data_IF_804469853482
#
_entry.id   IF_804469853482
#
_cell.length_a   1.000
_cell.length_b   1.000
_cell.length_c   1.000
_cell.angle_alpha   90.00
_cell.angle_beta   90.00
_cell.angle_gamma   90.00
#
_symmetry.space_group_name_H-M   'P 1'
#
loop_
_entity.id
_entity.type
_entity.pdbx_description
1 polymer ?
#
# COMPACT_ATOMS: atom_id res chain seq x y z
N UNK A 1 -14.44 -1.43 -31.45
CA UNK A 1 -13.62 -0.25 -29.98
C UNK A 1 -15.16 0.67 -29.96
N UNK A 2 -15.21 1.32 -28.52
CA UNK A 2 -16.70 1.36 -28.14
C UNK A 2 -16.60 3.62 -28.28
N UNK A 3 -17.70 3.26 -29.34
CA UNK A 3 -17.26 4.70 -29.85
C UNK A 3 -17.28 6.42 -29.08
N UNK A 4 -17.50 6.10 -28.03
CA UNK A 4 -17.73 6.93 -26.69
C UNK A 4 -16.68 6.92 -25.35
N UNK A 5 -15.30 6.01 -25.70
CA UNK A 5 -14.65 5.80 -24.61
C UNK A 5 -13.49 7.04 -24.77
N UNK A 6 -13.00 7.79 -26.24
CA UNK A 6 -12.20 8.97 -25.90
C UNK A 6 -12.77 10.27 -26.83
N UNK A 7 -12.35 11.07 -26.51
CA UNK A 7 -12.76 12.21 -27.60
C UNK A 7 -12.54 12.38 -28.91
N UNK A 8 -11.12 11.05 -29.07
CA UNK A 8 -10.48 10.57 -30.42
C UNK A 8 -12.07 9.97 -31.14
N UNK A 9 -11.87 8.89 -30.60
CA UNK A 9 -12.98 8.21 -30.63
C UNK A 9 -14.84 8.89 -30.96
N UNK A 10 -14.99 9.28 -30.40
CA UNK A 10 -16.30 10.52 -30.44
C UNK A 10 -16.12 11.10 -31.57
N UNK A 11 -15.13 11.57 -31.82
CA UNK A 11 -14.67 13.02 -33.38
C UNK A 11 -14.93 11.91 -34.40
N UNK A 12 -14.28 10.91 -34.17
CA UNK A 12 -14.27 10.16 -35.89
C UNK A 12 -15.96 9.72 -35.59
N UNK A 13 -17.02 9.32 -34.48
CA UNK A 13 -18.03 8.70 -34.49
C UNK A 13 -18.79 9.36 -34.90
N UNK A 14 -19.00 11.17 -34.94
CA UNK A 14 -19.54 12.16 -34.65
C UNK A 14 -19.72 12.64 -35.90
N UNK A 15 -18.20 12.86 -36.60
CA UNK A 15 -17.88 13.81 -37.11
C UNK A 15 -17.76 15.28 -36.65
N UNK A 16 -17.81 15.43 -35.88
CA UNK A 16 -17.13 17.02 -35.23
C UNK A 16 -15.71 16.83 -34.88
N UNK A 17 -14.98 17.96 -34.62
CA UNK A 17 -13.69 18.01 -34.52
C UNK A 17 -13.55 17.87 -32.95
N UNK A 18 -12.66 16.97 -32.74
CA UNK A 18 -12.17 16.92 -31.33
C UNK A 18 -12.10 18.48 -30.42
N UNK A 19 -11.65 19.46 -30.88
CA UNK A 19 -11.38 21.15 -30.33
C UNK A 19 -12.81 21.24 -30.11
N UNK A 20 -13.81 21.09 -31.54
CA UNK A 20 -15.35 21.51 -31.08
C UNK A 20 -15.99 20.60 -29.56
N UNK A 21 -15.69 19.34 -29.71
CA UNK A 21 -16.07 18.32 -28.57
C UNK A 21 -15.19 19.18 -27.05
N UNK A 22 -13.76 19.58 -27.25
CA UNK A 22 -13.28 19.84 -25.79
C UNK A 22 -14.24 21.45 -25.31
N UNK A 23 -14.24 21.68 -26.29
CA UNK A 23 -14.92 23.24 -25.68
C UNK A 23 -16.23 23.01 -25.10
N UNK A 24 -17.37 21.66 -25.87
CA UNK A 24 -18.19 21.56 -25.38
C UNK A 24 -17.90 21.06 -24.55
N UNK A 25 -17.41 20.06 -24.04
CA UNK A 25 -16.90 19.25 -22.32
C UNK A 25 -16.97 20.67 -21.28
N UNK A 26 -15.65 21.26 -21.78
CA UNK A 26 -15.57 22.56 -21.00
C UNK A 26 -16.84 23.03 -20.38
N UNK A 27 -18.14 23.26 -21.55
CA UNK A 27 -19.11 23.74 -21.44
C UNK A 27 -20.04 23.37 -20.49
N UNK A 28 -19.96 21.98 -20.27
CA UNK A 28 -20.53 21.36 -19.45
C UNK A 28 -21.84 20.79 -20.44
N UNK A 29 -21.96 20.91 -21.96
CA UNK A 29 -23.00 20.15 -22.65
C UNK A 29 -23.04 18.64 -22.64
N UNK A 30 -22.00 17.89 -22.47
CA UNK A 30 -21.71 16.46 -21.92
C UNK A 30 -20.71 16.53 -21.00
N UNK A 31 -20.49 15.30 -20.11
CA UNK A 31 -19.53 14.84 -19.13
C UNK A 31 -18.75 13.88 -19.43
N UNK A 32 -17.64 13.41 -18.77
CA UNK A 32 -17.40 12.14 -18.95
C UNK A 32 -18.38 11.36 -18.23
N UNK A 33 -18.54 9.83 -17.87
CA UNK A 33 -19.18 8.99 -17.08
C UNK A 33 -18.25 8.05 -17.18
N UNK A 34 -17.84 7.54 -15.68
CA UNK A 34 -17.76 6.25 -15.76
C UNK A 34 -18.29 5.44 -14.99
N UNK A 35 -18.59 4.18 -15.89
CA UNK A 35 -19.77 3.44 -15.00
C UNK A 35 -18.93 2.35 -14.97
N UNK A 36 -18.15 1.97 -13.13
CA UNK A 36 -17.79 0.51 -12.85
C UNK A 36 -18.83 -0.34 -12.92
N UNK A 37 -18.87 -1.44 -13.29
CA UNK A 37 -19.47 -2.63 -13.54
C UNK A 37 -19.53 -3.09 -12.01
N UNK A 38 -20.36 -2.69 -11.30
CA UNK A 38 -20.71 -3.11 -9.92
C UNK A 38 -21.85 -3.99 -9.99
N UNK A 39 -21.31 -5.05 -9.26
CA UNK A 39 -22.03 -6.22 -9.10
C UNK A 39 -23.91 -5.81 -8.91
N UNK A 40 -24.52 -6.38 -9.61
CA UNK A 40 -26.01 -6.08 -9.48
C UNK A 40 -26.49 -6.47 -7.55
N UNK A 41 -26.07 -5.45 -7.19
CA UNK A 41 -26.79 -5.50 -5.79
C UNK A 41 -28.47 -6.24 -5.66
N UNK A 42 -28.98 -6.76 -5.38
CA UNK A 42 -30.01 -7.13 -5.09
C UNK A 42 -30.26 -6.55 -3.71
N UNK A 43 -31.72 -6.36 -3.56
CA UNK A 43 -32.14 -5.96 -1.98
C UNK A 43 -31.53 -6.55 -0.79
N UNK A 44 -31.72 -8.07 -0.85
CA UNK A 44 -30.79 -8.91 0.07
C UNK A 44 -29.45 -8.36 0.14
N UNK A 45 -28.82 -8.16 -0.86
CA UNK A 45 -27.25 -7.60 -0.80
C UNK A 45 -27.17 -6.31 0.02
N UNK A 46 -28.12 -5.58 -0.77
CA UNK A 46 -27.83 -4.13 0.16
C UNK A 46 -28.41 -4.38 1.43
N UNK A 47 -29.25 -5.16 2.54
CA UNK A 47 -29.49 -5.20 3.36
C UNK A 47 -28.30 -6.29 4.44
N UNK A 48 -27.59 -7.08 3.51
CA UNK A 48 -26.70 -7.62 4.14
C UNK A 48 -25.42 -6.70 4.50
N UNK A 49 -25.42 -6.01 3.36
CA UNK A 49 -23.89 -4.65 3.56
C UNK A 49 -24.61 -3.75 4.33
N UNK A 50 -25.88 -3.39 4.55
CA UNK A 50 -26.34 -2.28 5.57
C UNK A 50 -25.91 -3.20 7.24
N UNK A 51 -26.82 -4.59 6.92
CA UNK A 51 -26.07 -4.88 8.46
C UNK A 51 -24.70 -4.95 8.46
N UNK A 52 -23.87 -5.53 8.03
CA UNK A 52 -22.82 -5.28 8.26
C UNK A 52 -21.82 -4.19 8.22
N UNK A 53 -22.35 -2.72 7.95
CA UNK A 53 -21.38 -1.62 7.87
C UNK A 53 -22.06 -1.08 9.20
N UNK A 54 -23.74 -0.96 9.66
CA UNK A 54 -23.68 -0.61 10.91
C UNK A 54 -23.24 -0.58 12.42
N UNK A 55 -22.83 -2.32 12.78
CA UNK A 55 -22.04 -2.56 13.65
C UNK A 55 -20.49 -1.42 13.80
N UNK A 56 -19.97 -1.38 12.46
CA UNK A 56 -18.91 -0.73 12.66
C UNK A 56 -19.02 1.11 12.33
N UNK A 57 -20.07 1.28 12.82
CA UNK A 57 -20.99 2.72 12.40
C UNK A 57 -21.61 2.94 13.94
N UNK A 58 -21.88 2.23 15.18
CA UNK A 58 -22.88 2.40 16.13
C UNK A 58 -21.92 3.22 17.21
N UNK A 59 -22.50 4.24 17.62
CA UNK A 59 -21.70 5.02 18.63
C UNK A 59 -23.40 4.75 19.56
N UNK A 60 -22.99 4.92 20.79
CA UNK A 60 -23.87 5.31 22.12
C UNK A 60 -24.12 6.54 21.96
N UNK A 61 -25.17 6.92 22.17
CA UNK A 61 -25.63 8.73 22.14
C UNK A 61 -26.73 8.61 23.26
N UNK A 62 -26.47 9.71 23.99
CA UNK A 62 -27.47 10.04 24.61
C UNK A 62 -29.07 10.57 23.77
N UNK A 63 -30.34 10.86 24.27
CA UNK A 63 -31.35 11.27 23.00
C UNK A 63 -31.03 12.81 22.63
N UNK A 64 -30.13 13.44 23.41
CA UNK A 64 -30.04 14.98 23.18
C UNK A 64 -28.53 15.04 22.52
N UNK A 65 -27.69 14.01 21.84
CA UNK A 65 -26.29 14.03 21.22
C UNK A 65 -26.31 14.02 19.69
N UNK A 66 -26.13 14.55 19.36
CA UNK A 66 -25.67 14.79 17.39
C UNK A 66 -24.76 13.98 17.66
N UNK A 67 -25.04 12.73 16.51
CA UNK A 67 -23.83 11.48 15.94
C UNK A 67 -22.54 12.62 15.48
N UNK A 68 -21.25 12.18 16.07
CA UNK A 68 -20.39 12.91 15.28
C UNK A 68 -20.41 13.04 14.31
N UNK A 69 -20.09 14.10 13.56
CA UNK A 69 -19.28 14.34 12.38
C UNK A 69 -18.38 13.94 12.09
N UNK A 70 -17.99 12.97 10.82
CA UNK A 70 -16.86 12.17 10.75
C UNK A 70 -16.85 12.77 9.04
N UNK A 71 -15.88 13.74 9.34
CA UNK A 71 -15.49 13.86 7.56
C UNK A 71 -13.85 13.83 7.15
N UNK A 72 -13.65 12.51 6.57
CA UNK A 72 -12.50 12.38 6.31
C UNK A 72 -12.25 13.05 4.58
N UNK A 73 -10.75 14.21 4.96
CA UNK A 73 -10.90 14.42 3.31
C UNK A 73 -10.76 13.75 2.21
N UNK A 74 -10.90 14.48 1.24
CA UNK A 74 -10.70 13.82 -0.20
C UNK A 74 -9.47 12.81 -0.16
N UNK A 75 -9.46 11.55 -0.23
CA UNK A 75 -8.18 10.83 -0.60
C UNK A 75 -7.46 11.04 -1.36
N UNK A 76 -7.62 12.06 -2.48
CA UNK A 76 -6.12 12.62 -3.17
C UNK A 76 -5.69 13.63 -2.43
N UNK A 77 -6.05 13.98 -1.64
CA UNK A 77 -4.99 15.23 -0.62
C UNK A 77 -4.36 14.64 0.46
N UNK A 78 -4.22 12.99 1.14
CA UNK A 78 -3.54 12.48 1.66
C UNK A 78 -3.13 11.83 1.27
N UNK A 79 -1.08 12.31 1.75
CA UNK A 79 -0.09 12.24 1.36
C UNK A 79 0.29 10.34 1.13
N UNK A 80 0.52 10.31 -0.09
CA UNK A 80 0.59 8.85 -0.25
C UNK A 80 2.45 8.09 0.19
N UNK A 81 2.73 7.90 1.32
CA UNK A 81 4.13 7.50 1.91
C UNK A 81 3.99 5.72 1.28
N UNK A 82 5.20 5.30 0.59
CA UNK A 82 5.66 4.01 0.96
C UNK A 82 6.39 3.86 1.88
N UNK A 83 5.90 2.11 2.26
CA UNK A 83 5.87 1.54 3.62
C UNK A 83 6.96 0.33 2.80
N UNK A 84 7.86 -0.05 3.70
CA UNK A 84 8.33 -1.54 3.88
C UNK A 84 7.84 -2.32 4.86
N UNK A 85 7.31 -3.84 4.64
CA UNK A 85 6.89 -4.19 5.68
C UNK A 85 7.00 -5.70 5.61
N UNK A 86 7.77 -6.42 6.59
CA UNK A 86 7.76 -7.49 7.14
C UNK A 86 6.97 -8.39 7.72
N UNK A 87 6.52 -9.55 7.60
CA UNK A 87 5.31 -10.03 8.33
C UNK A 87 6.27 -11.75 8.56
N UNK A 88 5.55 -12.97 9.34
CA UNK A 88 6.01 -13.98 9.22
C UNK A 88 4.83 -14.52 9.41
N UNK A 89 4.80 -16.43 9.46
CA UNK A 89 3.81 -17.25 9.72
C UNK A 89 3.71 -16.94 11.23
N UNK A 90 2.33 -16.63 12.03
CA UNK A 90 2.16 -16.44 13.77
C UNK A 90 2.69 -18.13 14.14
N UNK A 91 3.46 -18.26 15.24
CA UNK A 91 4.24 -19.42 15.54
C UNK A 91 3.92 -19.03 17.28
N UNK A 92 4.55 -20.55 17.81
CA UNK A 92 4.73 -20.50 19.28
C UNK A 92 6.34 -20.27 19.78
N UNK A 93 6.55 -19.27 20.25
CA UNK A 93 7.78 -19.02 20.83
C UNK A 93 8.29 -19.38 22.23
N UNK A 94 8.98 -21.05 22.31
CA UNK A 94 9.31 -22.15 23.44
C UNK A 94 10.04 -20.73 24.29
N UNK A 95 10.98 -19.86 24.00
CA UNK A 95 11.61 -18.80 24.62
C UNK A 95 10.70 -18.02 25.59
N UNK A 96 10.21 -17.14 24.71
CA UNK A 96 9.03 -16.65 25.37
C UNK A 96 8.35 -16.83 26.21
N UNK A 97 7.73 -18.25 25.97
CA UNK A 97 6.27 -18.95 26.38
C UNK A 97 5.07 -18.13 25.96
N UNK A 98 5.56 -17.69 24.91
CA UNK A 98 3.79 -16.55 24.08
C UNK A 98 3.77 -17.26 22.64
N UNK A 99 2.68 -16.21 22.23
CA UNK A 99 2.54 -16.83 20.84
C UNK A 99 3.05 -15.80 20.50
N UNK A 100 4.09 -16.17 19.16
CA UNK A 100 4.06 -14.87 18.24
C UNK A 100 3.51 -14.34 17.34
N UNK A 101 3.10 -13.40 17.26
CA UNK A 101 2.18 -12.93 16.06
C UNK A 101 2.47 -12.40 14.92
N UNK A 102 3.88 -12.60 14.39
CA UNK A 102 4.21 -12.79 12.92
C UNK A 102 5.01 -11.56 12.92
N UNK A 103 4.31 -10.35 13.70
CA UNK A 103 4.63 -8.83 13.49
C UNK A 103 6.52 -9.04 13.64
N UNK A 104 6.79 -8.59 12.17
CA UNK A 104 8.52 -8.31 12.18
C UNK A 104 8.49 -6.58 12.13
N UNK A 105 7.72 -5.82 11.55
CA UNK A 105 7.81 -4.54 11.49
C UNK A 105 7.58 -4.03 10.25
N UNK A 106 6.95 -2.52 10.44
CA UNK A 106 6.90 -1.78 8.86
C UNK A 106 7.97 -0.44 9.22
N UNK A 107 8.37 -0.49 8.31
CA UNK A 107 9.20 0.88 7.81
C UNK A 107 9.25 1.89 6.97
N UNK A 108 8.44 3.14 7.11
CA UNK A 108 8.13 4.16 5.86
C UNK A 108 9.81 4.26 5.14
N UNK A 109 9.24 4.41 3.67
CA UNK A 109 10.18 4.91 2.83
C UNK A 109 10.19 6.51 2.80
N UNK A 110 11.02 7.01 3.43
CA UNK A 110 10.72 8.42 3.93
C UNK A 110 11.97 9.33 3.53
N UNK A 111 12.21 10.57 3.17
CA UNK A 111 13.37 11.54 3.45
C UNK A 111 12.90 12.37 4.09
N UNK A 112 13.40 13.19 4.99
CA UNK A 112 13.54 14.57 5.76
C UNK A 112 14.06 15.34 4.66
N UNK A 113 13.24 16.35 4.00
CA UNK A 113 13.84 17.34 3.20
C UNK A 113 13.17 18.94 3.78
N UNK A 114 14.28 19.71 3.92
CA UNK A 114 14.09 21.09 4.31
C UNK A 114 12.42 21.54 3.32
N UNK A 115 11.48 22.22 3.63
CA UNK A 115 11.17 22.77 2.35
C UNK A 115 11.72 24.28 2.07
N UNK A 116 11.67 23.75 0.85
CA UNK A 116 12.33 25.18 -0.29
C UNK A 116 11.62 26.41 -0.26
N UNK A 117 10.25 26.46 -0.35
CA UNK A 117 9.16 27.43 -0.53
C UNK A 117 8.24 27.42 0.36
N UNK A 118 8.18 28.47 1.10
CA UNK A 118 7.23 28.90 1.75
C UNK A 118 5.72 28.82 1.08
N UNK A 119 4.60 28.16 2.09
CA UNK A 119 3.41 28.08 1.25
C UNK A 119 2.64 28.66 2.72
N UNK A 120 0.99 28.67 2.17
CA UNK A 120 0.22 29.02 3.47
C UNK A 120 0.03 28.08 4.48
N UNK A 121 0.13 27.05 4.56
CA UNK A 121 0.61 25.55 5.37
C UNK A 121 2.09 25.33 5.75
N UNK A 122 2.72 26.10 5.35
CA UNK A 122 4.51 25.73 6.26
C UNK A 122 5.20 27.01 5.63
N UNK A 123 6.61 27.43 6.55
CA UNK A 123 7.43 28.41 6.12
C UNK A 123 8.26 27.74 5.19
N UNK A 124 9.53 28.27 4.58
CA UNK A 124 10.77 27.77 4.32
C UNK A 124 11.59 27.39 5.13
N UNK A 125 12.14 26.38 5.00
CA UNK A 125 13.27 25.76 6.18
C UNK A 125 11.87 24.58 6.87
N UNK A 126 10.81 24.80 7.12
CA UNK A 126 9.99 23.33 7.74
C UNK A 126 11.14 21.95 7.46
N UNK A 127 11.00 21.61 8.09
CA UNK A 127 11.36 19.36 7.81
C UNK A 127 9.89 18.91 7.55
N UNK A 128 9.85 18.63 6.50
CA UNK A 128 8.75 17.79 5.54
C UNK A 128 9.58 16.34 5.18
N UNK A 129 8.32 15.42 5.22
CA UNK A 129 8.41 14.22 4.98
C UNK A 129 8.28 14.07 3.48
N UNK A 130 8.88 13.54 2.34
CA UNK A 130 8.50 12.99 1.07
C UNK A 130 8.73 11.75 1.42
N UNK A 131 8.38 11.21 0.26
CA UNK A 131 8.93 9.66 -0.46
C UNK A 131 10.05 10.03 -1.16
N UNK A 132 10.96 8.84 -0.62
CA UNK A 132 12.36 8.47 -0.74
C UNK A 132 12.69 8.49 -2.38
N UNK A 133 13.04 9.36 -3.75
CA UNK A 133 13.31 9.49 -4.38
C UNK A 133 14.78 8.22 -4.85
N UNK A 134 15.57 8.72 -4.36
CA UNK A 134 17.09 7.98 -4.88
C UNK A 134 16.78 6.60 -5.04
N UNK A 135 17.27 5.74 -6.02
CA UNK A 135 17.61 4.59 -6.70
C UNK A 135 16.94 3.78 -6.16
N UNK A 136 15.60 3.06 -6.43
CA UNK A 136 14.57 2.98 -5.48
C UNK A 136 15.39 1.33 -5.21
N UNK A 137 16.14 0.27 -5.89
CA UNK A 137 17.03 -0.60 -4.96
C UNK A 137 18.16 -0.74 -4.15
N UNK A 138 18.85 0.65 -3.89
CA UNK A 138 19.68 1.07 -3.37
C UNK A 138 19.08 1.35 -1.89
N UNK A 139 18.02 2.11 -2.03
CA UNK A 139 17.15 2.39 -0.33
C UNK A 139 16.05 1.25 -0.10
N UNK A 140 15.90 -0.11 -1.31
CA UNK A 140 15.67 -1.17 -0.40
C UNK A 140 16.62 -2.46 0.61
N UNK A 141 17.79 -2.24 -0.76
CA UNK A 141 19.15 -3.22 -0.12
C UNK A 141 19.17 -2.44 1.35
N UNK A 142 19.59 -1.25 1.64
CA UNK A 142 20.37 -0.14 3.02
C UNK A 142 18.92 -0.52 3.79
N UNK A 143 17.58 -0.65 3.23
CA UNK A 143 16.31 -1.27 4.11
C UNK A 143 16.34 -2.68 4.99
N UNK A 144 16.63 -3.82 3.79
CA UNK A 144 17.08 -4.90 4.28
C UNK A 144 18.14 -5.38 5.21
N UNK A 145 19.15 -4.46 4.93
CA UNK A 145 20.55 -4.82 5.97
C UNK A 145 20.17 -3.61 7.38
N UNK A 146 19.59 -2.66 7.29
CA UNK A 146 19.60 -1.89 8.71
C UNK A 146 18.74 -1.90 9.56
N UNK A 147 17.47 -2.81 8.66
CA UNK A 147 16.14 -2.62 9.20
C UNK A 147 15.59 -4.07 9.36
N UNK A 148 15.08 -4.44 8.36
CA UNK A 148 14.67 -6.31 8.04
C UNK A 148 15.67 -6.78 8.86
N UNK A 149 16.52 -7.21 8.90
CA UNK A 149 17.51 -8.58 9.01
C UNK A 149 17.75 -8.77 10.41
N UNK A 150 17.83 -7.03 11.37
CA UNK A 150 18.19 -7.13 12.88
C UNK A 150 16.97 -7.40 13.16
N UNK A 151 15.75 -6.84 12.73
CA UNK A 151 14.39 -7.07 13.43
C UNK A 151 13.86 -8.58 13.16
N UNK A 152 14.59 -9.01 12.61
CA UNK A 152 14.35 -10.96 12.22
C UNK A 152 15.16 -11.24 13.31
N UNK A 153 16.36 -11.12 13.27
CA UNK A 153 17.82 -11.91 14.29
C UNK A 153 17.35 -11.49 15.74
N UNK A 154 16.62 -10.32 16.21
CA UNK A 154 15.66 -9.84 17.34
C UNK A 154 14.07 -10.36 17.79
N UNK A 155 13.79 -11.08 16.89
CA UNK A 155 12.10 -11.47 16.77
C UNK A 155 12.18 -12.46 16.48
N UNK A 156 12.99 -13.24 15.68
CA UNK A 156 12.53 -14.82 15.13
C UNK A 156 12.39 -15.41 16.65
N UNK A 157 10.88 -16.31 16.53
CA UNK A 157 11.12 -17.20 17.25
C UNK A 157 11.56 -18.59 17.02
N UNK A 158 11.74 -19.19 15.93
CA UNK A 158 13.22 -20.09 15.39
C UNK A 158 14.10 -20.09 16.04
N UNK A 159 15.07 -21.19 15.34
CA UNK A 159 16.18 -21.77 15.64
C UNK A 159 16.95 -21.15 14.58
N UNK A 160 17.91 -20.72 15.63
CA UNK A 160 19.06 -19.66 15.06
C UNK A 160 19.84 -20.35 13.54
N UNK A 161 20.08 -21.55 13.53
CA UNK A 161 20.79 -22.38 12.63
C UNK A 161 20.02 -23.04 11.27
N UNK A 162 19.03 -23.09 11.60
CA UNK A 162 18.02 -22.95 9.85
C UNK A 162 18.17 -21.86 8.94
N UNK A 163 18.18 -21.92 7.49
CA UNK A 163 18.05 -20.88 6.82
C UNK A 163 16.87 -20.30 7.21
N UNK A 164 16.43 -18.71 7.22
CA UNK A 164 15.14 -18.28 6.58
C UNK A 164 14.92 -17.50 5.51
N UNK A 165 14.02 -17.93 4.79
CA UNK A 165 13.77 -17.27 3.99
C UNK A 165 13.00 -16.47 3.86
N UNK A 166 13.36 -15.07 3.46
CA UNK A 166 12.06 -13.52 2.96
C UNK A 166 11.66 -13.86 1.76
N UNK A 167 10.63 -13.79 1.50
CA UNK A 167 9.69 -13.83 0.01
C UNK A 167 9.96 -12.25 -0.35
N UNK A 168 9.97 -11.86 -1.36
CA UNK A 168 9.36 -10.47 -2.03
C UNK A 168 8.81 -10.81 -3.64
N UNK A 169 8.17 -10.30 -3.96
CA UNK A 169 7.69 -9.85 -5.56
C UNK A 169 9.06 -9.43 -6.51
N UNK A 170 8.21 -9.32 -7.70
CA UNK A 170 9.26 -9.31 -8.66
C UNK A 170 9.24 -7.38 -8.94
N UNK A 171 8.96 -6.69 -8.47
CA UNK A 171 8.95 -5.07 -8.57
C UNK A 171 10.34 -4.96 -8.73
N UNK A 172 10.68 -3.45 -9.70
CA UNK A 172 11.31 -3.44 -10.37
C UNK A 172 13.05 -2.87 -9.36
N UNK A 173 12.82 -2.54 -7.89
CA UNK A 173 13.27 -1.85 -7.07
C UNK A 173 14.01 -3.40 -6.14
N UNK A 174 13.28 -4.42 -6.64
CA UNK A 174 13.57 -5.55 -5.66
C UNK A 174 14.99 -6.06 -6.26
N UNK A 175 15.93 -7.26 -5.33
CA UNK A 175 16.74 -7.64 -5.29
C UNK A 175 16.96 -9.30 -6.05
N UNK A 176 17.51 -9.51 -6.69
CA UNK A 176 17.38 -10.76 -7.24
C UNK A 176 17.78 -11.60 -5.90
N UNK A 177 17.68 -13.24 -5.84
CA UNK A 177 18.06 -14.25 -4.98
C UNK A 177 19.49 -14.53 -4.81
N UNK A 178 20.54 -13.96 -5.90
CA UNK A 178 21.72 -14.14 -6.09
C UNK A 178 22.69 -12.84 -5.55
N UNK A 179 21.73 -12.18 -5.05
CA UNK A 179 22.75 -10.98 -5.09
C UNK A 179 23.78 -10.45 -3.19
N UNK A 180 24.81 -10.30 -4.00
CA UNK A 180 26.48 -10.94 -3.29
C UNK A 180 25.51 -9.53 -2.04
N UNK A 181 25.58 -8.53 -2.26
CA UNK A 181 25.46 -7.70 -0.94
C UNK A 181 24.50 -8.52 0.28
N UNK A 182 22.96 -9.05 -0.50
CA UNK A 182 22.64 -9.24 0.34
C UNK A 182 22.51 -10.86 0.91
N UNK A 183 23.24 -11.45 0.08
CA UNK A 183 23.67 -12.83 0.93
C UNK A 183 24.84 -12.63 1.86
N UNK A 184 25.96 -11.92 1.99
CA UNK A 184 27.06 -11.38 2.71
C UNK A 184 26.24 -10.99 4.16
N UNK A 185 25.42 -9.94 3.84
CA UNK A 185 24.50 -9.80 4.93
C UNK A 185 23.71 -10.37 5.93
N UNK A 186 22.95 -11.39 4.87
CA UNK A 186 22.07 -12.66 5.43
C UNK A 186 22.85 -13.38 6.40
N UNK A 187 24.40 -13.85 5.88
CA UNK A 187 24.90 -14.27 7.12
C UNK A 187 25.95 -13.71 8.23
N UNK A 188 25.32 -13.22 9.51
CA UNK A 188 25.67 -12.77 10.29
C UNK A 188 25.61 -13.57 11.62
N UNK A 189 26.42 -13.53 12.40
CA UNK A 189 26.36 -14.21 13.89
C UNK A 189 26.04 -15.43 13.65
N UNK A 190 26.30 -16.05 12.68
CA UNK A 190 25.54 -17.14 12.65
C UNK A 190 24.11 -17.39 12.76
N UNK A 191 23.29 -16.46 11.91
CA UNK A 191 22.20 -16.63 11.18
C UNK A 191 22.53 -16.58 10.17
N UNK A 192 21.73 -17.16 9.37
CA UNK A 192 21.08 -17.16 7.56
C UNK A 192 20.01 -16.74 6.99
N UNK A 193 20.53 -15.74 6.28
CA UNK A 193 19.19 -15.19 6.14
C UNK A 193 19.47 -15.13 4.46
N UNK A 194 17.94 -15.45 3.38
CA UNK A 194 18.03 -15.94 1.99
C UNK A 194 16.86 -14.84 1.24
N UNK A 195 17.13 -14.47 0.65
CA UNK A 195 15.96 -13.98 -0.24
C UNK A 195 15.33 -15.00 -1.06
N UNK A 196 13.89 -14.58 -1.54
CA UNK A 196 13.06 -15.77 -2.61
C UNK A 196 12.46 -14.74 -2.99
N UNK A 197 11.98 -15.27 -4.78
CA UNK A 197 11.60 -14.23 -5.52
C UNK A 197 10.30 -14.70 -5.55
N UNK A 198 8.80 -14.68 -5.32
CA UNK A 198 8.09 -15.00 -5.72
C UNK A 198 7.53 -15.62 -7.21
N UNK A 199 7.19 -16.69 -8.13
CA UNK A 199 6.58 -16.85 -9.26
C UNK A 199 6.24 -15.44 -9.64
N UNK A 200 6.45 -15.23 -11.30
CA UNK A 200 5.39 -13.88 -11.59
C UNK A 200 3.78 -13.99 -11.90
N UNK A 201 3.73 -12.65 -11.50
CA UNK A 201 1.84 -12.49 -11.88
C UNK A 201 1.61 -13.41 -10.75
N UNK A 202 2.22 -14.24 -9.42
CA UNK A 202 1.36 -14.95 -8.22
C UNK A 202 1.10 -13.75 -7.18
N UNK A 203 0.01 -12.75 -7.43
CA UNK A 203 -0.30 -11.97 -5.75
C UNK A 203 -0.72 -13.09 -4.74
N UNK A 204 -1.68 -14.06 -5.63
CA UNK A 204 -2.25 -14.86 -4.35
C UNK A 204 -1.05 -15.82 -3.91
N UNK A 205 0.01 -15.53 -3.72
CA UNK A 205 1.53 -16.44 -3.30
C UNK A 205 1.98 -15.37 -2.35
N UNK A 206 1.88 -14.17 -2.10
CA UNK A 206 1.72 -13.02 -1.73
C UNK A 206 1.31 -12.67 0.42
N UNK A 207 1.79 -13.34 1.25
CA UNK A 207 1.03 -12.94 2.73
C UNK A 207 0.84 -11.39 2.83
N UNK A 208 0.90 -10.33 1.92
CA UNK A 208 1.38 -8.88 2.41
C UNK A 208 0.49 -8.91 1.88
N UNK A 209 0.03 -9.30 0.44
CA UNK A 209 -1.23 -8.63 -0.32
C UNK A 209 -2.41 -9.32 -0.23
N UNK A 210 -2.48 -10.70 0.51
CA UNK A 210 -3.83 -11.08 1.01
C UNK A 210 -3.95 -10.44 2.14
N UNK A 211 -2.88 -10.80 2.89
CA UNK A 211 -3.75 -10.09 4.46
C UNK A 211 -3.21 -9.30 4.79
N UNK A 212 -1.87 -8.35 5.06
CA UNK A 212 -1.71 -6.99 5.81
C UNK A 212 -2.39 -5.78 4.99
N UNK A 213 -1.98 -6.26 3.63
CA UNK A 213 -2.31 -4.72 2.68
C UNK A 213 -3.66 -4.28 2.35
N UNK A 214 -4.85 -5.58 2.59
CA UNK A 214 -5.65 -5.81 2.44
C UNK A 214 -6.80 -5.30 3.49
N UNK A 215 -6.19 -5.41 4.84
CA UNK A 215 -6.59 -5.18 5.75
C UNK A 215 -6.68 -3.48 6.23
N UNK A 216 -5.09 -3.01 5.35
CA UNK A 216 -4.88 -1.58 6.11
C UNK A 216 -5.84 -0.55 4.67
N UNK A 217 -6.00 -1.28 3.85
CA UNK A 217 -6.91 -0.56 2.59
C UNK A 217 -8.58 -0.39 2.34
N UNK A 218 -8.87 -1.65 3.60
CA UNK A 218 -10.27 -1.69 4.08
C UNK A 218 -10.92 -0.54 4.77
#
# INVERSE_FOLDING_TARGET
>A
MSARQTLRCLASATGIPKTTLMRHLAAGVFRRATTCVMPKLTDVHKARRLAFALPHVEYYLTKDELAPYQACPNRRYIGKNMFLAAVVRPRYDAKRKTYFDGKIGIWPIIEYVLAQRSSANRTKGTIEVKNANTTRKKVYVKMLKEKVFPAIRQLWPGRKSLCIKVQQDNAGPHVAEDNADILEAGIEHGWTIEMTCQPPRSPDLNVLDLGLFNAIQS
#
